data_IF_341443144775
#
_entry.id   IF_341443144775
#
_cell.length_a   1.000
_cell.length_b   1.000
_cell.length_c   1.000
_cell.angle_alpha   90.00
_cell.angle_beta   90.00
_cell.angle_gamma   90.00
#
_symmetry.space_group_name_H-M   'P 1'
#
loop_
_entity.id
_entity.type
_entity.pdbx_description
1 polymer ?
#
# COMPACT_ATOMS: atom_id res chain seq x y z
N UNK A 1 -67.02 34.67 1.77
CA UNK A 1 -66.64 33.42 1.16
C UNK A 1 -65.30 33.36 1.91
N UNK A 2 -64.93 32.00 2.82
CA UNK A 2 -63.54 31.52 3.24
C UNK A 2 -63.06 30.97 2.21
N UNK A 3 -61.53 30.75 1.87
CA UNK A 3 -61.06 29.72 1.01
C UNK A 3 -60.22 29.07 2.24
N UNK A 4 -60.22 27.81 1.93
CA UNK A 4 -60.12 26.65 3.45
C UNK A 4 -58.61 26.35 2.48
N UNK A 5 -57.59 26.33 3.34
CA UNK A 5 -56.78 26.11 3.26
C UNK A 5 -56.58 25.02 3.08
N UNK A 6 -55.89 23.78 2.09
CA UNK A 6 -55.43 22.36 1.99
C UNK A 6 -53.64 22.62 1.93
N UNK A 7 -53.30 22.60 3.52
CA UNK A 7 -51.72 22.49 3.58
C UNK A 7 -51.73 20.77 3.50
N UNK A 8 -50.84 20.11 2.05
CA UNK A 8 -50.91 19.26 2.08
C UNK A 8 -49.83 18.61 3.25
N UNK A 9 -49.84 18.34 3.90
CA UNK A 9 -48.54 17.66 5.01
C UNK A 9 -48.22 16.42 4.85
N UNK A 10 -47.53 16.22 3.84
CA UNK A 10 -46.75 15.31 3.34
C UNK A 10 -45.29 14.54 3.53
N UNK A 11 -45.56 13.75 4.45
CA UNK A 11 -44.55 13.29 5.47
C UNK A 11 -43.60 12.58 4.64
N UNK A 12 -42.18 13.09 4.03
CA UNK A 12 -41.37 12.60 2.83
C UNK A 12 -40.83 10.83 3.70
N UNK A 13 -41.11 10.57 4.20
CA UNK A 13 -40.42 9.50 4.96
C UNK A 13 -40.15 8.15 4.14
N UNK A 14 -41.67 7.63 4.07
CA UNK A 14 -42.04 6.26 3.53
C UNK A 14 -40.95 5.80 2.06
N UNK A 15 -41.10 7.00 1.48
CA UNK A 15 -41.23 6.58 -0.30
C UNK A 15 -39.45 6.72 -0.23
N UNK A 16 -38.61 7.38 0.25
CA UNK A 16 -37.52 7.41 0.04
C UNK A 16 -36.55 6.43 0.50
N UNK A 17 -37.00 5.81 1.78
CA UNK A 17 -37.53 4.44 2.04
C UNK A 17 -37.31 2.97 1.35
N UNK A 18 -38.17 3.43 0.78
CA UNK A 18 -38.80 2.41 -0.50
C UNK A 18 -37.58 2.51 -1.62
N UNK A 19 -37.36 3.72 -1.95
CA UNK A 19 -36.54 4.21 -2.91
C UNK A 19 -35.13 4.18 -2.86
N UNK A 20 -34.43 3.73 -1.43
CA UNK A 20 -33.18 3.00 -1.16
C UNK A 20 -33.08 1.59 -1.22
N UNK A 21 -34.30 1.19 -0.84
CA UNK A 21 -34.85 -0.10 -1.05
C UNK A 21 -34.60 -1.10 -2.49
N UNK A 22 -35.13 -0.74 -3.08
CA UNK A 22 -35.56 -0.94 -4.76
C UNK A 22 -34.12 -0.41 -5.31
N UNK A 23 -33.27 0.57 -5.28
CA UNK A 23 -32.35 1.16 -5.52
C UNK A 23 -30.60 -0.08 -5.96
N UNK A 24 -30.57 -0.74 -4.38
CA UNK A 24 -30.20 -2.06 -4.69
C UNK A 24 -28.80 -1.64 -3.95
N UNK A 25 -28.84 -0.09 -3.68
CA UNK A 25 -27.95 0.90 -3.09
C UNK A 25 -26.47 0.25 -2.26
N UNK A 26 -27.94 -0.22 -0.94
CA UNK A 26 -27.21 -0.97 -0.38
C UNK A 26 -26.27 -2.56 -0.38
N UNK A 27 -26.57 -3.39 -1.36
CA UNK A 27 -26.13 -4.72 -1.78
C UNK A 27 -24.96 -3.96 -2.63
N UNK A 28 -24.63 -2.85 -3.39
CA UNK A 28 -23.64 -2.24 -4.12
C UNK A 28 -22.88 -1.94 -3.20
N UNK A 29 -23.01 -1.23 -2.26
CA UNK A 29 -21.69 -0.58 -1.36
C UNK A 29 -21.64 -1.93 -0.49
N UNK A 30 -22.33 -2.57 -0.27
CA UNK A 30 -21.40 -3.65 0.54
C UNK A 30 -20.90 -4.53 -0.02
N UNK A 31 -20.88 -5.19 -1.78
CA UNK A 31 -19.95 -5.72 -2.67
C UNK A 31 -18.75 -4.91 -2.92
N UNK A 32 -18.59 -3.28 -3.00
CA UNK A 32 -17.82 -2.51 -2.77
C UNK A 32 -16.57 -2.63 -1.77
N UNK A 33 -17.33 -2.46 -0.64
CA UNK A 33 -17.01 -2.75 0.81
C UNK A 33 -16.04 -3.78 1.19
N UNK A 34 -16.77 -5.23 0.44
CA UNK A 34 -15.67 -7.03 0.51
C UNK A 34 -14.70 -6.02 -0.30
N UNK A 35 -14.91 -5.58 -1.67
CA UNK A 35 -13.78 -5.65 -2.61
C UNK A 35 -12.44 -4.47 -1.93
N UNK A 36 -12.90 -3.35 -1.13
CA UNK A 36 -11.97 -2.45 -0.53
C UNK A 36 -11.10 -3.59 0.07
N UNK A 37 -11.71 -4.32 1.24
CA UNK A 37 -11.32 -5.03 2.66
C UNK A 37 -9.83 -6.19 1.85
N UNK A 38 -10.68 -6.28 1.06
CA UNK A 38 -9.55 -7.32 0.05
C UNK A 38 -8.43 -6.87 -0.35
N UNK A 39 -8.39 -5.77 -1.02
CA UNK A 39 -7.49 -5.13 -1.39
C UNK A 39 -6.62 -4.88 -0.36
N UNK A 40 -7.05 -4.10 0.35
CA UNK A 40 -6.43 -3.53 1.85
C UNK A 40 -5.36 -4.50 2.39
N UNK A 41 -6.41 -5.76 2.14
CA UNK A 41 -5.33 -7.08 2.99
C UNK A 41 -4.44 -7.50 2.00
N UNK A 42 -4.41 -7.48 0.78
CA UNK A 42 -3.74 -7.64 0.14
C UNK A 42 -2.12 -7.08 -0.42
N UNK A 43 -2.91 -5.35 -0.40
CA UNK A 43 -1.82 -4.92 -0.15
C UNK A 43 -1.27 -4.90 1.07
N UNK A 44 -1.62 -4.93 2.23
CA UNK A 44 -0.85 -4.86 3.84
C UNK A 44 0.37 -6.41 3.40
N UNK A 45 0.01 -7.17 2.77
CA UNK A 45 0.21 -8.72 3.14
C UNK A 45 1.79 -8.50 2.34
N UNK A 46 1.62 -7.13 0.71
CA UNK A 46 2.94 -7.21 0.13
C UNK A 46 3.45 -5.98 0.49
N UNK A 47 3.14 -4.90 1.36
CA UNK A 47 3.98 -4.20 1.72
C UNK A 47 4.88 -4.76 2.88
N UNK A 48 4.24 -6.16 3.77
CA UNK A 48 5.26 -6.96 4.69
C UNK A 48 6.51 -7.28 3.84
N UNK A 49 5.84 -8.05 2.39
CA UNK A 49 6.72 -8.78 1.68
C UNK A 49 7.89 -8.00 1.48
N UNK A 50 7.78 -6.73 0.77
CA UNK A 50 8.89 -5.89 0.71
C UNK A 50 9.20 -5.48 1.43
N UNK A 51 9.35 -4.96 2.55
CA UNK A 51 9.84 -5.15 4.31
C UNK A 51 10.83 -5.95 4.60
N UNK A 52 10.31 -7.41 4.53
CA UNK A 52 11.24 -8.51 4.36
C UNK A 52 12.35 -8.50 3.45
N UNK A 53 12.08 -8.38 2.29
CA UNK A 53 12.80 -8.07 1.09
C UNK A 53 14.54 -7.00 1.89
N UNK A 54 13.82 -5.47 2.33
CA UNK A 54 15.07 -4.98 2.29
C UNK A 54 15.47 -5.25 3.44
N UNK A 55 14.72 -6.05 4.78
CA UNK A 55 15.69 -6.40 5.86
C UNK A 55 16.80 -7.39 4.96
N UNK A 56 16.12 -8.40 4.04
CA UNK A 56 17.29 -9.18 3.68
C UNK A 56 18.60 -9.04 2.64
N UNK A 57 18.34 -7.76 1.72
CA UNK A 57 18.89 -6.68 1.00
C UNK A 57 20.01 -5.99 1.69
N UNK A 58 19.52 -5.35 2.89
CA UNK A 58 20.49 -4.67 3.47
C UNK A 58 21.03 -5.55 4.58
N UNK A 59 21.07 -7.00 5.14
CA UNK A 59 21.88 -7.86 5.24
C UNK A 59 22.83 -8.66 4.39
N UNK A 60 22.26 -8.17 3.08
CA UNK A 60 23.80 -8.66 2.18
C UNK A 60 24.44 -7.58 1.70
N UNK A 61 23.77 -6.58 1.78
CA UNK A 61 24.88 -4.79 1.79
C UNK A 61 25.77 -4.90 2.75
N UNK A 62 25.39 -5.48 4.42
CA UNK A 62 26.34 -5.51 5.48
C UNK A 62 27.42 -6.60 5.26
N UNK A 63 26.97 -7.62 4.43
CA UNK A 63 28.57 -8.89 4.45
C UNK A 63 28.96 -8.57 2.90
N UNK A 64 28.39 -7.79 2.18
CA UNK A 64 29.26 -7.56 0.96
C UNK A 64 30.26 -6.12 1.10
N UNK A 65 30.12 -4.89 2.15
CA UNK A 65 30.73 -3.97 2.94
C UNK A 65 31.70 -4.94 3.80
N UNK A 66 31.72 -6.00 4.22
CA UNK A 66 32.56 -6.16 5.12
C UNK A 66 33.33 -6.92 4.81
N UNK A 67 33.22 -8.21 3.60
CA UNK A 67 33.81 -8.29 2.76
C UNK A 67 34.86 -7.38 1.79
N UNK A 68 34.50 -6.58 1.36
CA UNK A 68 35.84 -5.26 0.53
C UNK A 68 36.61 -5.27 1.47
N UNK A 69 35.78 -4.92 2.67
CA UNK A 69 37.20 -3.82 4.21
C UNK A 69 37.95 -4.66 4.12
N UNK A 70 37.89 -6.36 4.24
CA UNK A 70 38.84 -7.13 4.69
C UNK A 70 39.63 -7.17 3.94
N UNK A 71 38.82 -7.42 2.45
CA UNK A 71 40.08 -7.74 1.51
C UNK A 71 41.25 -6.62 1.04
N UNK A 72 40.32 -5.04 1.38
CA UNK A 72 41.24 -3.87 1.01
C UNK A 72 41.83 -3.77 2.30
N UNK A 73 41.87 -4.58 3.31
CA UNK A 73 42.84 -4.41 4.40
C UNK A 73 43.86 -5.71 4.08
N UNK A 74 44.30 -6.50 3.54
CA UNK A 74 45.16 -7.57 2.64
C UNK A 74 46.62 -6.41 2.10
N UNK A 75 47.63 -7.13 2.61
CA UNK A 75 48.62 -6.38 2.05
C UNK A 75 49.20 -6.45 0.92
N UNK A 76 48.50 -7.68 0.22
CA UNK A 76 48.97 -7.75 -1.17
C UNK A 76 47.17 -7.28 -2.22
N UNK A 77 47.04 -6.31 -2.10
CA UNK A 77 45.57 -5.63 -2.88
C UNK A 77 45.65 -5.85 -4.16
N UNK A 78 46.56 -5.90 -5.04
CA UNK A 78 47.08 -6.40 -6.34
C UNK A 78 46.56 -7.61 -7.10
N UNK A 79 46.63 -8.79 -6.33
CA UNK A 79 45.84 -9.93 -6.01
C UNK A 79 44.42 -9.68 -5.97
N UNK A 80 44.23 -9.38 -4.97
CA UNK A 80 42.80 -9.31 -4.74
C UNK A 80 41.50 -7.95 -5.87
N UNK A 81 42.42 -7.10 -6.26
CA UNK A 81 41.92 -6.46 -7.36
C UNK A 81 40.31 -6.92 -7.71
N UNK A 82 40.83 -7.36 -8.68
CA UNK A 82 39.60 -7.92 -9.57
C UNK A 82 38.27 -8.71 -8.77
N UNK A 83 38.49 -9.31 -8.02
CA UNK A 83 37.98 -9.79 -6.76
C UNK A 83 37.09 -8.75 -5.64
N UNK A 84 37.71 -7.44 -5.48
CA UNK A 84 37.10 -6.49 -4.80
C UNK A 84 36.47 -5.47 -5.87
N UNK A 85 36.84 -5.12 -7.13
CA UNK A 85 35.81 -4.61 -7.90
C UNK A 85 34.28 -5.42 -8.06
N UNK A 86 34.80 -6.68 -8.42
CA UNK A 86 33.28 -7.62 -8.69
C UNK A 86 32.39 -7.20 -7.30
N UNK A 87 32.83 -7.62 -5.94
CA UNK A 87 32.14 -6.74 -4.83
C UNK A 87 31.80 -5.15 -4.96
N UNK A 88 32.39 -4.33 -5.61
CA UNK A 88 32.05 -2.96 -5.66
C UNK A 88 30.46 -2.83 -6.53
N UNK A 89 30.82 -3.52 -7.66
CA UNK A 89 29.51 -3.73 -8.79
C UNK A 89 28.51 -4.24 -7.64
N UNK A 90 28.82 -5.69 -6.95
CA UNK A 90 27.81 -6.12 -6.51
C UNK A 90 27.57 -5.25 -5.41
N UNK A 91 27.84 -4.55 -4.54
CA UNK A 91 27.35 -3.98 -3.32
C UNK A 91 26.26 -2.57 -4.35
N UNK A 92 27.54 -1.65 -5.30
CA UNK A 92 26.21 -0.75 -6.36
C UNK A 92 24.58 -1.19 -6.39
N UNK A 93 24.48 -2.36 -7.12
CA UNK A 93 23.57 -3.44 -7.72
C UNK A 93 22.61 -3.51 -6.80
N UNK A 94 22.99 -4.10 -4.86
CA UNK A 94 22.18 -3.91 -3.97
C UNK A 94 21.83 -2.76 -3.28
N UNK A 95 22.55 -1.34 -3.39
CA UNK A 95 22.31 -0.38 -3.31
C UNK A 95 21.39 0.21 -4.32
N UNK A 96 21.13 -0.39 -5.36
CA UNK A 96 20.06 0.14 -6.48
C UNK A 96 18.93 -0.49 -6.07
N UNK A 97 18.94 -2.16 -5.83
CA UNK A 97 17.79 -2.74 -5.31
C UNK A 97 17.04 -2.04 -4.31
N UNK A 98 17.69 -1.67 -2.79
CA UNK A 98 17.39 -1.15 -1.94
C UNK A 98 16.82 0.05 -1.91
N UNK A 99 17.19 0.88 -2.99
CA UNK A 99 16.37 2.34 -3.65
C UNK A 99 15.24 1.94 -4.06
N UNK A 100 14.85 1.05 -4.99
CA UNK A 100 13.83 0.76 -5.39
C UNK A 100 12.93 -0.31 -4.56
N UNK A 101 13.10 -0.97 -3.76
CA UNK A 101 12.35 -1.52 -2.90
C UNK A 101 11.99 -0.76 -1.49
N UNK A 102 12.43 0.25 -1.43
CA UNK A 102 11.65 1.62 -0.63
C UNK A 102 11.20 2.34 -1.33
N UNK A 103 11.05 2.67 -2.13
CA UNK A 103 10.23 3.53 -2.98
C UNK A 103 8.90 2.75 -3.40
N UNK A 104 9.23 1.48 -3.49
CA UNK A 104 7.69 0.54 -3.79
C UNK A 104 7.35 0.66 -2.39
N UNK A 105 8.02 0.42 -1.44
CA UNK A 105 7.15 0.24 -0.39
C UNK A 105 6.61 1.58 0.18
N UNK A 106 6.84 2.58 -0.17
CA UNK A 106 6.31 3.49 0.44
C UNK A 106 5.23 4.76 -0.50
N UNK A 107 5.34 3.99 -1.69
CA UNK A 107 4.26 3.90 -3.16
C UNK A 107 2.67 3.40 -2.40
N UNK A 108 3.28 1.65 -2.33
CA UNK A 108 2.32 0.66 -1.31
C UNK A 108 1.57 1.52 0.00
N UNK A 109 2.73 2.07 1.23
CA UNK A 109 1.69 2.56 2.09
C UNK A 109 0.78 3.89 1.52
N UNK A 110 1.46 4.12 0.57
CA UNK A 110 0.20 5.58 0.25
C UNK A 110 -1.19 4.83 -0.54
N UNK A 111 -0.70 3.51 -1.30
CA UNK A 111 -1.78 3.48 -1.73
C UNK A 111 -2.73 2.60 -0.91
N UNK A 112 -1.96 1.85 0.18
CA UNK A 112 -3.21 1.13 1.36
C UNK A 112 -3.89 1.90 1.64
N UNK A 113 -2.94 3.77 2.24
CA UNK A 113 -4.04 4.93 3.28
C UNK A 113 -4.89 5.28 2.13
N UNK A 114 -4.98 5.26 1.11
CA UNK A 114 -5.92 5.57 -0.11
C UNK A 114 -7.10 4.63 0.11
N UNK A 115 -6.74 3.53 -0.40
CA UNK A 115 -7.89 2.48 -0.08
C UNK A 115 -8.58 2.47 0.98
N UNK A 116 -8.37 3.02 2.36
CA UNK A 116 -8.64 2.73 3.85
C UNK A 116 -9.53 3.78 3.80
N UNK A 117 -9.26 5.03 3.09
CA UNK A 117 -10.14 6.35 3.16
C UNK A 117 -11.34 6.22 2.42
N UNK A 118 -11.24 5.24 1.25
CA UNK A 118 -12.37 4.97 0.59
C UNK A 118 -12.86 3.70 1.15
N UNK A 119 -12.85 3.06 1.43
CA UNK A 119 -13.89 2.19 2.75
C UNK A 119 -14.53 2.66 3.52
N UNK A 120 -13.78 3.76 4.02
CA UNK A 120 -14.22 4.11 5.62
C UNK A 120 -15.59 5.26 4.68
N UNK A 121 -15.30 5.86 3.73
CA UNK A 121 -16.21 6.56 3.13
C UNK A 121 -17.86 5.86 2.84
N UNK A 122 -17.42 4.51 2.73
CA UNK A 122 -18.55 3.60 2.37
C UNK A 122 -19.41 3.58 3.53
N UNK A 123 -18.51 3.31 4.52
CA UNK A 123 -19.02 2.54 6.11
C UNK A 123 -19.81 4.18 6.15
N UNK A 124 -19.32 5.52 5.87
CA UNK A 124 -20.53 6.46 6.10
C UNK A 124 -21.89 6.72 5.13
N UNK A 125 -21.89 6.18 4.14
CA UNK A 125 -22.87 5.86 3.17
C UNK A 125 -23.97 5.15 3.17
N UNK A 126 -23.32 3.91 4.18
CA UNK A 126 -24.48 2.72 4.56
C UNK A 126 -25.03 3.08 5.84
#
# INVERSE_FOLDING_TARGET
>A
MASSCCSLNVTPTPVLDEIIALSGETEILKVMKIFFEQQISKEEAFTKYIRDNIVDVKGSLTRVYIAIREMESKSDKDSWKDAIDCFKETKDGLELKLTRLTQLADENFDGVKELKIHSAIIDLCE
#
